data_IF_322521049883
#
_entry.id   IF_322521049883
#
_cell.length_a   1.000
_cell.length_b   1.000
_cell.length_c   1.000
_cell.angle_alpha   90.00
_cell.angle_beta   90.00
_cell.angle_gamma   90.00
#
_symmetry.space_group_name_H-M   'P 1'
#
loop_
_entity.id
_entity.type
_entity.pdbx_description
1 polymer ?
#
# COMPACT_ATOMS: atom_id res chain seq x y z
N UNK A 1 17.53 1.46 14.86
CA UNK A 1 17.46 1.88 13.12
C UNK A 1 16.04 2.58 13.15
N UNK A 2 15.44 3.24 12.53
CA UNK A 2 14.43 3.59 12.02
C UNK A 2 14.27 3.21 10.76
N UNK A 3 12.85 2.53 10.89
CA UNK A 3 12.35 1.39 9.74
C UNK A 3 10.98 1.62 9.21
N UNK A 4 10.34 1.44 8.48
CA UNK A 4 9.27 1.33 7.55
C UNK A 4 8.85 0.31 7.19
N UNK A 5 7.92 -0.41 7.44
CA UNK A 5 7.13 -1.52 6.98
C UNK A 5 6.17 -0.95 6.47
N UNK A 6 6.29 -1.28 4.64
CA UNK A 6 4.87 -1.46 4.02
C UNK A 6 4.08 -2.38 4.03
N UNK A 7 3.32 -1.93 3.90
CA UNK A 7 1.88 -2.95 3.59
C UNK A 7 0.98 -2.84 2.90
N UNK A 8 0.71 -3.79 1.59
CA UNK A 8 -0.86 -3.53 1.10
C UNK A 8 -1.85 -4.05 1.50
N UNK A 9 -3.06 -3.26 1.79
CA UNK A 9 -4.27 -3.74 2.34
C UNK A 9 -4.45 -5.40 1.73
N UNK A 10 -5.37 -5.93 2.89
CA UNK A 10 -5.45 -7.48 2.30
C UNK A 10 -6.91 -7.22 1.37
N UNK A 11 -7.33 -8.68 0.69
CA UNK A 11 -8.17 -8.90 -0.49
C UNK A 11 -9.39 -8.66 -0.07
N UNK A 12 -10.06 -7.40 -1.02
CA UNK A 12 -11.25 -7.06 -0.88
C UNK A 12 -12.30 -7.54 -1.64
N UNK A 13 -13.60 -7.68 -1.42
CA UNK A 13 -14.67 -7.50 -1.87
C UNK A 13 -14.86 -6.73 -3.03
N UNK A 14 -14.84 -7.09 -4.24
CA UNK A 14 -14.94 -6.35 -5.55
C UNK A 14 -16.34 -5.93 -5.56
N UNK A 15 -17.06 -4.93 -5.70
CA UNK A 15 -18.10 -4.63 -6.24
C UNK A 15 -18.46 -2.87 -7.16
N UNK A 16 -18.48 -3.38 -8.27
CA UNK A 16 -18.47 -2.23 -9.54
C UNK A 16 -19.07 -1.32 -9.16
N UNK A 17 -20.22 -1.64 -8.64
CA UNK A 17 -21.71 -0.44 -7.68
C UNK A 17 -20.81 0.61 -7.17
N UNK A 18 -19.85 0.01 -5.92
CA UNK A 18 -19.66 0.64 -5.02
C UNK A 18 -18.18 1.26 -5.30
N UNK A 19 -17.58 2.43 -5.05
CA UNK A 19 -16.42 3.38 -4.92
C UNK A 19 -15.35 2.12 -4.46
N UNK A 20 -13.98 2.41 -4.77
CA UNK A 20 -13.21 1.17 -4.48
C UNK A 20 -13.11 2.25 -3.26
N UNK A 21 -12.78 2.99 -2.64
CA UNK A 21 -12.37 3.67 -1.22
C UNK A 21 -13.30 3.14 -0.31
N UNK A 22 -14.46 2.70 -0.37
CA UNK A 22 -15.66 2.10 0.55
C UNK A 22 -15.53 0.36 0.36
N UNK A 23 -14.06 -0.16 -0.28
CA UNK A 23 -14.83 -1.75 -0.45
C UNK A 23 -14.46 -2.53 1.34
N UNK A 24 -14.93 -3.70 1.40
CA UNK A 24 -15.05 -4.33 2.36
C UNK A 24 -13.93 -5.19 2.19
N UNK A 25 -13.20 -5.73 3.21
CA UNK A 25 -12.34 -7.52 2.62
C UNK A 25 -13.41 -8.01 2.69
N UNK A 26 -12.79 -9.07 1.75
CA UNK A 26 -13.42 -10.52 1.30
C UNK A 26 -13.00 -11.38 2.26
N UNK A 27 -13.72 -12.87 2.32
CA UNK A 27 -13.15 -13.56 3.55
C UNK A 27 -12.07 -14.00 3.40
N UNK A 28 -11.93 -13.61 1.91
CA UNK A 28 -10.01 -14.09 2.18
C UNK A 28 -9.27 -13.01 2.78
N UNK A 29 -9.10 -11.80 2.66
CA UNK A 29 -8.85 -10.35 2.87
C UNK A 29 -8.84 -10.55 4.82
N UNK A 30 -10.22 -10.77 5.45
CA UNK A 30 -10.12 -11.42 6.56
C UNK A 30 -8.85 -12.22 7.26
N UNK A 31 -8.90 -13.01 6.37
CA UNK A 31 -8.02 -14.33 6.74
C UNK A 31 -6.55 -13.99 7.00
N UNK A 32 -6.23 -12.78 5.60
CA UNK A 32 -5.00 -12.50 5.41
C UNK A 32 -4.47 -11.29 6.66
N UNK A 33 -6.10 -10.61 7.35
CA UNK A 33 -5.63 -9.74 7.98
C UNK A 33 -5.32 -10.08 9.24
N UNK A 34 -5.90 -11.22 9.78
CA UNK A 34 -5.57 -12.07 10.88
C UNK A 34 -4.62 -12.87 11.00
N UNK A 35 -3.71 -13.03 9.98
CA UNK A 35 -2.64 -13.44 9.40
C UNK A 35 -1.18 -12.84 9.91
N UNK A 36 -1.76 -11.26 9.13
CA UNK A 36 -0.98 -10.23 9.27
C UNK A 36 -0.31 -9.65 10.74
N UNK A 37 -1.67 -9.89 11.90
CA UNK A 37 -1.78 -9.63 13.00
C UNK A 37 -1.06 -10.27 13.56
N UNK A 38 -0.58 -11.89 13.10
CA UNK A 38 -0.06 -12.53 14.10
C UNK A 38 1.78 -12.59 13.92
N UNK A 39 2.51 -11.68 13.07
CA UNK A 39 3.75 -11.30 12.82
C UNK A 39 3.98 -10.47 14.20
N UNK A 40 5.43 -11.00 13.90
CA UNK A 40 6.07 -10.55 15.27
C UNK A 40 6.43 -9.20 15.44
N UNK A 41 6.67 -8.31 13.92
CA UNK A 41 7.17 -7.17 14.11
C UNK A 41 5.98 -6.08 14.69
N UNK A 42 5.29 -6.54 14.77
CA UNK A 42 4.23 -5.23 15.47
C UNK A 42 4.21 -5.52 16.81
N UNK A 43 4.88 -6.33 17.48
CA UNK A 43 5.43 -5.92 19.26
C UNK A 43 6.48 -4.67 19.54
N UNK A 44 7.47 -4.25 17.95
CA UNK A 44 8.43 -3.25 17.93
C UNK A 44 7.63 -1.56 17.09
N UNK A 45 6.38 -1.52 16.53
CA UNK A 45 6.13 -0.70 15.94
C UNK A 45 5.59 0.56 16.53
N UNK A 46 5.76 1.37 16.78
CA UNK A 46 5.28 2.65 17.18
C UNK A 46 4.08 3.46 17.19
N UNK A 47 4.02 3.45 15.56
CA UNK A 47 3.09 4.33 14.79
C UNK A 47 2.33 3.72 13.79
N UNK A 48 1.28 3.68 13.42
CA UNK A 48 0.88 2.88 11.87
C UNK A 48 0.14 4.40 11.30
N UNK A 49 0.51 4.49 10.07
CA UNK A 49 -0.17 5.64 9.19
C UNK A 49 -0.63 4.50 8.12
N UNK A 50 -2.28 4.86 7.72
CA UNK A 50 -3.16 4.43 6.81
C UNK A 50 -3.24 5.48 5.64
N UNK A 51 -3.49 5.28 4.66
CA UNK A 51 -4.70 5.70 3.83
C UNK A 51 -5.94 6.00 4.26
N UNK A 52 -6.92 6.44 3.67
CA UNK A 52 -8.16 6.84 4.48
C UNK A 52 -9.31 5.89 3.62
N UNK A 53 -8.73 5.46 3.28
CA UNK A 53 -9.79 4.05 2.59
C UNK A 53 -10.08 3.14 3.46
N UNK A 54 -11.31 2.82 3.55
CA UNK A 54 -12.06 1.83 4.01
C UNK A 54 -10.96 0.35 4.48
N UNK A 55 -10.57 -0.18 3.48
CA UNK A 55 -9.83 -1.48 3.35
C UNK A 55 -8.80 -1.46 4.10
N UNK A 56 -8.11 -0.21 4.10
CA UNK A 56 -6.87 -0.14 4.95
C UNK A 56 -7.04 -0.62 6.17
N UNK A 57 -7.92 0.29 6.67
CA UNK A 57 -8.28 0.38 8.59
C UNK A 57 -8.39 -1.10 8.65
N UNK A 58 -9.36 -1.76 8.03
CA UNK A 58 -9.86 -3.10 8.00
C UNK A 58 -8.53 -4.30 7.94
N UNK A 59 -7.87 -3.78 7.23
CA UNK A 59 -6.30 -4.81 7.36
C UNK A 59 -5.71 -4.84 8.53
N UNK A 60 -5.63 -4.01 9.42
CA UNK A 60 -5.10 -3.45 10.58
C UNK A 60 -5.90 -3.60 11.80
N UNK A 61 -7.66 -3.64 11.72
CA UNK A 61 -8.07 -4.17 12.26
C UNK A 61 -8.19 -5.10 14.07
N UNK A 62 -7.19 -6.37 13.05
CA UNK A 62 -6.98 -7.25 14.64
C UNK A 62 -5.88 -7.25 14.74
N UNK A 63 -5.23 -6.31 14.34
CA UNK A 63 -3.80 -5.36 15.03
C UNK A 63 -4.47 -4.85 16.74
N UNK A 64 -5.11 -3.95 16.27
CA UNK A 64 -5.53 -3.21 17.01
C UNK A 64 -6.64 -3.22 18.34
N UNK A 65 -6.83 -4.93 17.71
CA UNK A 65 -7.39 -5.29 19.08
C UNK A 65 -7.12 -6.37 19.66
N UNK A 66 -5.52 -6.64 19.17
CA UNK A 66 -4.36 -6.95 20.30
C UNK A 66 -3.50 -5.96 21.15
N UNK A 67 -3.61 -4.97 20.35
CA UNK A 67 -2.31 -3.59 20.61
C UNK A 67 -2.63 -2.61 20.69
N UNK A 68 -2.21 -1.55 21.24
CA UNK A 68 -2.69 -0.01 21.34
C UNK A 68 -1.54 0.22 20.87
N UNK A 69 -1.60 0.32 19.59
CA UNK A 69 -0.96 1.46 18.44
C UNK A 69 -1.26 2.40 18.04
N UNK A 70 -0.62 4.21 18.14
CA UNK A 70 -2.00 5.29 17.64
C UNK A 70 -1.66 4.66 16.04
N UNK A 71 -2.27 5.57 15.86
CA UNK A 71 -2.76 5.58 13.89
C UNK A 71 -3.07 6.62 13.49
N UNK A 72 -2.64 7.00 12.06
CA UNK A 72 -2.98 8.12 11.68
C UNK A 72 -3.33 8.08 10.73
N UNK A 73 -4.25 8.14 9.85
CA UNK A 73 -4.91 8.20 8.62
C UNK A 73 -4.63 9.93 7.71
N UNK A 74 -4.14 9.70 6.94
CA UNK A 74 -3.36 10.40 5.35
C UNK A 74 -3.99 10.06 4.02
N UNK A 75 -4.81 11.19 3.69
CA UNK A 75 -5.35 10.86 2.40
C UNK A 75 -4.11 11.11 0.78
N UNK A 76 -2.93 11.20 1.47
CA UNK A 76 -1.60 11.45 0.88
C UNK A 76 -1.25 9.76 0.23
N UNK A 77 -1.48 8.83 1.47
CA UNK A 77 -1.36 7.58 1.37
C UNK A 77 -2.82 6.61 0.66
N UNK A 78 -3.57 7.31 0.07
CA UNK A 78 -5.21 6.83 -0.70
C UNK A 78 -4.27 6.14 -2.01
N UNK A 79 -5.17 5.32 -2.69
CA UNK A 79 -4.86 4.89 -3.67
C UNK A 79 -4.83 6.13 -5.15
N UNK A 80 -4.62 5.67 -6.05
CA UNK A 80 -4.18 6.56 -7.69
C UNK A 80 -5.86 6.55 -7.38
N UNK A 81 -6.03 7.97 -7.79
CA UNK A 81 -7.44 8.33 -8.08
C UNK A 81 -7.77 8.37 -9.22
N UNK A 82 -8.79 7.37 -9.83
CA UNK A 82 -9.24 6.93 -10.96
C UNK A 82 -11.20 7.10 -11.26
N UNK A 83 -11.95 7.47 -12.14
CA UNK A 83 -12.57 7.03 -12.19
C UNK A 83 -13.62 6.29 -12.05
N UNK A 84 -14.53 5.67 -11.32
CA UNK A 84 -15.03 4.58 -11.62
C UNK A 84 -14.69 3.25 -11.89
N UNK A 85 -15.44 1.93 -12.35
CA UNK A 85 -15.13 1.00 -12.28
C UNK A 85 -14.58 0.78 -13.83
N UNK A 86 -13.34 -0.05 -14.10
CA UNK A 86 -12.85 -0.41 -15.64
C UNK A 86 -12.44 -2.00 -15.72
N UNK A 87 -13.36 -2.25 -16.87
CA UNK A 87 -13.05 -3.83 -16.87
C UNK A 87 -11.87 -4.54 -17.20
N UNK A 88 -10.97 -3.69 -18.31
CA UNK A 88 -9.73 -3.96 -18.48
C UNK A 88 -8.75 -3.67 -17.87
N UNK A 89 -8.68 -3.78 -16.28
CA UNK A 89 -8.03 -3.03 -15.62
C UNK A 89 -6.49 -2.96 -15.80
N UNK A 90 -6.20 -4.47 -16.06
CA UNK A 90 -4.87 -4.90 -16.21
C UNK A 90 -4.04 -3.71 -17.37
N UNK A 91 -5.21 -3.84 -18.44
CA UNK A 91 -4.86 -2.93 -19.39
C UNK A 91 -4.32 -1.46 -19.02
N UNK A 92 -4.88 -1.24 -18.67
CA UNK A 92 -5.34 0.14 -17.91
C UNK A 92 -3.77 0.31 -16.82
N UNK A 93 -3.55 -0.40 -15.75
CA UNK A 93 -2.62 -0.26 -15.07
C UNK A 93 -0.95 -0.45 -15.98
N UNK A 94 -0.45 -1.15 -16.78
CA UNK A 94 -0.23 -0.87 -17.71
C UNK A 94 0.60 -0.04 -18.86
N UNK A 95 -1.26 1.07 -19.16
CA UNK A 95 -0.41 1.94 -19.88
C UNK A 95 -0.20 3.28 -18.42
N UNK A 96 -0.94 3.06 -17.67
CA UNK A 96 -0.46 3.96 -16.93
C UNK A 96 0.89 4.02 -16.36
N UNK A 97 1.70 2.68 -15.97
CA UNK A 97 2.97 2.85 -15.60
C UNK A 97 4.09 3.38 -16.50
N UNK A 98 3.48 2.49 -18.03
CA UNK A 98 4.19 3.53 -19.46
C UNK A 98 4.54 4.66 -19.30
N UNK A 99 3.35 5.54 -19.15
CA UNK A 99 3.14 7.06 -18.77
C UNK A 99 3.06 7.44 -17.84
N UNK A 100 4.05 7.44 -16.65
CA UNK A 100 3.74 8.34 -15.89
C UNK A 100 3.40 9.81 -15.38
N UNK A 101 4.07 10.66 -16.70
CA UNK A 101 3.44 12.30 -16.70
C UNK A 101 2.15 12.53 -17.67
N UNK A 102 1.52 11.58 -17.85
CA UNK A 102 0.10 11.14 -18.67
C UNK A 102 -0.89 10.79 -17.59
N UNK A 103 -1.95 11.72 -17.99
CA UNK A 103 -3.34 10.85 -17.11
C UNK A 103 -4.03 10.03 -18.30
N UNK A 104 -3.94 8.75 -17.98
CA UNK A 104 -4.25 7.55 -19.10
C UNK A 104 -5.61 7.54 -18.67
N UNK A 105 -6.25 7.27 -19.49
CA UNK A 105 -7.50 6.97 -18.86
C UNK A 105 -8.32 7.69 -17.80
N UNK A 106 -8.50 9.07 -17.63
CA UNK A 106 -8.77 10.21 -16.55
C UNK A 106 -8.11 9.40 -15.22
N UNK A 107 -7.24 8.68 -15.07
CA UNK A 107 -6.19 8.87 -13.85
C UNK A 107 -5.49 9.88 -13.39
N UNK A 108 -5.25 9.64 -12.32
CA UNK A 108 -4.20 10.24 -11.91
C UNK A 108 -2.66 9.90 -12.17
N UNK A 109 -1.82 11.17 -12.94
CA UNK A 109 -0.93 10.72 -13.22
C UNK A 109 0.16 10.15 -12.49
N UNK A 110 0.57 9.05 -12.77
CA UNK A 110 1.50 8.17 -11.55
C UNK A 110 2.66 8.87 -10.75
N UNK A 111 2.89 10.22 -11.77
CA UNK A 111 4.04 11.03 -10.84
C UNK A 111 3.21 12.15 -9.80
N UNK A 112 2.19 12.43 -9.95
CA UNK A 112 1.61 12.78 -9.05
C UNK A 112 1.11 12.00 -8.05
N UNK A 113 0.75 10.88 -8.57
CA UNK A 113 0.58 9.66 -7.13
C UNK A 113 1.47 9.57 -6.18
N UNK A 114 2.91 9.53 -6.83
CA UNK A 114 4.12 9.56 -6.36
C UNK A 114 4.64 10.46 -5.22
N UNK A 115 4.45 11.87 -5.97
CA UNK A 115 4.89 13.21 -4.94
C UNK A 115 3.93 12.99 -4.22
N UNK A 116 2.60 12.85 -4.13
CA UNK A 116 1.36 12.95 -3.04
C UNK A 116 2.16 11.80 -2.06
N UNK A 117 2.21 10.55 -2.63
CA UNK A 117 3.04 9.58 -1.31
C UNK A 117 4.12 10.09 -0.79
N UNK A 118 5.09 10.90 -1.55
CA UNK A 118 6.02 11.39 -0.47
C UNK A 118 5.90 12.45 0.35
N UNK A 119 5.14 13.63 -0.13
CA UNK A 119 4.59 14.37 0.65
C UNK A 119 4.01 14.12 2.13
N UNK A 120 3.57 12.79 1.84
CA UNK A 120 2.51 11.78 3.14
C UNK A 120 3.47 11.74 4.38
N UNK A 121 4.82 10.73 3.25
CA UNK A 121 6.25 10.63 4.35
C UNK A 121 6.97 11.56 4.70
N UNK A 122 7.26 12.90 4.09
CA UNK A 122 7.54 13.87 4.97
C UNK A 122 7.15 14.74 5.36
N UNK A 123 6.11 14.50 5.63
CA UNK A 123 4.82 15.18 6.83
C UNK A 123 4.96 14.42 8.17
N UNK A 124 5.12 12.85 8.37
CA UNK A 124 4.89 12.06 9.45
C UNK A 124 6.78 11.06 9.51
N UNK A 125 7.42 12.42 9.70
CA UNK A 125 9.12 11.89 9.58
C UNK A 125 9.26 11.46 11.05
N UNK A 126 9.91 10.11 11.08
CA UNK A 126 10.20 9.11 12.36
C UNK A 126 10.90 9.92 13.59
N UNK A 127 10.04 10.24 14.56
CA UNK A 127 10.69 11.23 15.88
C UNK A 127 11.83 10.89 16.55
N UNK A 128 12.75 9.79 16.31
CA UNK A 128 13.39 9.48 17.03
C UNK A 128 14.88 8.44 15.56
N UNK A 129 15.55 8.21 15.82
CA UNK A 129 16.69 7.22 15.12
C UNK A 129 15.89 6.13 15.12
N UNK A 130 15.40 5.21 15.88
CA UNK A 130 15.05 4.00 16.21
C UNK A 130 13.31 3.74 16.40
N UNK A 131 12.57 4.72 15.32
CA UNK A 131 11.48 4.58 15.50
C UNK A 131 11.04 3.27 14.86
N UNK A 132 10.11 2.97 14.64
CA UNK A 132 9.58 1.92 13.97
C UNK A 132 8.30 1.92 13.02
N UNK A 133 8.03 2.45 12.21
CA UNK A 133 6.91 2.79 11.74
C UNK A 133 6.11 1.48 10.86
N UNK A 134 4.73 1.54 10.70
CA UNK A 134 4.16 0.74 9.78
C UNK A 134 3.08 1.41 9.04
N UNK A 135 3.18 1.62 7.49
CA UNK A 135 2.15 2.32 6.40
C UNK A 135 1.13 1.25 5.69
N UNK A 136 0.18 1.33 5.75
CA UNK A 136 -0.90 0.48 5.18
C UNK A 136 -1.84 1.26 4.37
N UNK A 137 -1.47 0.68 3.17
CA UNK A 137 -1.58 1.64 2.03
C UNK A 137 -2.08 0.50 0.23
N UNK A 138 -1.86 0.69 -0.83
CA UNK A 138 -2.53 0.23 -2.13
C UNK A 138 -1.58 -0.28 -2.68
N UNK A 139 -1.69 -1.10 -3.97
CA UNK A 139 -0.55 -1.62 -4.89
C UNK A 139 -0.09 -0.82 -5.94
N UNK A 140 -1.22 0.18 -6.14
CA UNK A 140 -0.59 1.16 -7.44
C UNK A 140 0.53 2.22 -6.85
N UNK A 141 0.01 2.93 -5.56
CA UNK A 141 1.18 3.70 -5.10
C UNK A 141 2.39 2.87 -4.44
N UNK A 142 2.00 2.19 -3.67
CA UNK A 142 2.99 1.28 -3.55
C UNK A 142 4.20 0.42 -4.43
N UNK A 143 3.46 0.50 -5.62
CA UNK A 143 4.60 -0.04 -6.77
C UNK A 143 5.27 1.39 -7.19
N UNK A 144 4.72 2.52 -7.12
CA UNK A 144 5.41 3.56 -7.42
C UNK A 144 5.99 4.17 -6.73
N UNK A 145 6.57 3.58 -5.78
CA UNK A 145 7.11 3.78 -4.50
C UNK A 145 8.12 3.28 -4.50
N UNK A 146 8.18 1.82 -4.56
CA UNK A 146 9.38 0.56 -4.38
C UNK A 146 10.14 1.42 -5.72
N UNK A 147 9.73 1.59 -7.41
CA UNK A 147 10.33 1.54 -8.23
C UNK A 147 10.99 3.06 -7.74
N UNK A 148 10.54 4.13 -7.05
CA UNK A 148 11.22 5.13 -6.65
C UNK A 148 12.80 4.92 -5.74
N UNK A 149 12.07 4.02 -4.61
CA UNK A 149 13.50 2.98 -4.16
C UNK A 149 14.48 2.44 -4.45
N UNK A 150 13.85 1.98 -6.24
CA UNK A 150 14.72 1.30 -6.64
C UNK A 150 15.64 1.88 -7.65
N UNK A 151 15.20 3.11 -7.93
CA UNK A 151 16.10 4.26 -9.05
C UNK A 151 15.53 3.96 -10.04
N UNK A 152 14.34 3.19 -10.65
CA UNK A 152 13.94 2.37 -11.64
C UNK A 152 12.83 4.11 -12.09
N UNK A 153 12.83 4.03 -13.41
CA UNK A 153 12.11 5.20 -14.17
C UNK A 153 10.70 5.47 -13.78
N UNK A 154 10.07 3.69 -14.09
CA UNK A 154 8.68 3.64 -14.07
C UNK A 154 8.89 1.89 -13.05
N UNK A 155 7.36 2.08 -12.49
CA UNK A 155 7.01 0.81 -11.76
C UNK A 155 7.36 -0.08 -12.41
N UNK A 156 7.09 -1.26 -11.82
CA UNK A 156 6.79 -2.58 -13.32
C UNK A 156 5.82 -3.54 -13.25
N UNK A 157 5.02 -3.58 -14.17
CA UNK A 157 3.72 -4.38 -14.80
C UNK A 157 3.89 -5.41 -14.07
N UNK A 158 4.82 -6.32 -14.39
CA UNK A 158 4.64 -7.34 -13.88
C UNK A 158 5.00 -7.90 -12.84
N UNK A 159 5.82 -7.19 -11.85
CA UNK A 159 6.41 -6.98 -10.44
C UNK A 159 5.05 -6.67 -9.52
N UNK A 160 4.09 -5.53 -10.02
CA UNK A 160 2.72 -5.16 -9.56
C UNK A 160 1.89 -6.64 -9.34
N UNK A 161 1.91 -7.05 -10.88
CA UNK A 161 0.87 -8.37 -10.91
C UNK A 161 1.01 -9.24 -9.65
N UNK A 162 2.61 -9.37 -9.68
CA UNK A 162 2.87 -10.36 -8.48
C UNK A 162 2.99 -9.57 -6.80
N UNK A 163 2.47 -8.49 -6.97
CA UNK A 163 2.31 -7.88 -5.82
C UNK A 163 1.55 -8.42 -4.74
N UNK A 164 1.56 -9.38 -3.68
CA UNK A 164 0.35 -9.65 -2.78
C UNK A 164 -0.57 -8.75 -2.20
N UNK A 165 -1.61 -9.00 -1.78
CA UNK A 165 -2.32 -8.97 -0.61
C UNK A 165 -1.91 -9.06 0.83
N UNK A 166 -2.10 -7.97 1.48
CA UNK A 166 -1.08 -8.21 3.20
C UNK A 166 0.37 -8.36 2.74
N UNK A 167 0.73 -7.86 2.14
CA UNK A 167 2.48 -8.15 1.76
C UNK A 167 3.34 -7.27 2.33
N UNK A 168 4.25 -7.56 2.79
CA UNK A 168 5.18 -6.75 3.99
C UNK A 168 6.28 -6.62 3.34
N UNK A 169 6.67 -5.60 3.12
CA UNK A 169 8.33 -4.90 2.59
C UNK A 169 8.52 -3.92 3.78
N UNK A 170 9.80 -3.94 3.94
CA UNK A 170 10.92 -2.78 4.94
C UNK A 170 11.70 -1.79 3.96
N UNK A 171 11.89 -0.70 4.62
CA UNK A 171 12.55 0.27 4.12
C UNK A 171 13.18 0.77 5.19
N UNK A 172 14.60 1.33 5.10
CA UNK A 172 15.42 1.94 5.93
C UNK A 172 15.12 3.47 5.65
N UNK A 173 14.96 3.97 6.86
CA UNK A 173 14.58 5.29 6.69
C UNK A 173 15.66 6.49 6.73
N UNK A 174 16.85 5.74 7.11
CA UNK A 174 18.16 6.79 7.15
C UNK A 174 18.70 6.97 5.76
N UNK A 175 19.08 6.44 5.02
CA UNK A 175 18.74 6.25 3.74
C UNK A 175 17.88 5.75 2.55
N UNK A 176 16.95 6.32 2.67
CA UNK A 176 15.68 5.36 1.71
C UNK A 176 15.65 4.14 1.20
N UNK A 177 16.00 3.25 1.59
CA UNK A 177 16.47 2.34 0.72
C UNK A 177 15.66 0.77 1.15
N UNK A 178 15.61 0.35 0.10
CA UNK A 178 13.98 -1.07 -0.12
C UNK A 178 14.87 -2.65 0.37
N UNK A 179 14.81 -2.21 2.07
CA UNK A 179 15.76 -3.51 2.89
C UNK A 179 15.20 -4.70 2.72
N UNK A 180 13.77 -5.01 2.42
CA UNK A 180 13.30 -6.59 2.00
C UNK A 180 11.87 -5.85 0.98
N UNK A 181 12.63 -6.46 0.12
CA UNK A 181 10.87 -6.66 -1.08
C UNK A 181 10.04 -6.97 -0.16
N UNK A 182 8.09 -6.57 -1.22
CA UNK A 182 7.01 -7.40 -0.69
C UNK A 182 6.82 -8.96 -0.75
N UNK A 183 6.55 -9.40 0.63
CA UNK A 183 6.34 -11.06 0.79
C UNK A 183 4.96 -10.89 1.23
N UNK A 184 3.83 -11.94 0.23
CA UNK A 184 2.54 -11.78 1.00
C UNK A 184 2.69 -12.69 2.58
N UNK A 185 1.92 -12.18 3.09
CA UNK A 185 1.60 -12.92 4.69
C UNK A 185 1.48 -14.40 4.05
N UNK A 186 -0.18 -14.83 3.60
CA UNK A 186 -0.12 -15.85 3.25
C UNK A 186 -0.69 -15.93 1.61
N UNK A 187 -0.37 -16.66 0.89
CA UNK A 187 -0.45 -17.09 -0.67
C UNK A 187 -1.44 -16.34 -0.77
N UNK A 188 -1.81 -15.47 -1.82
CA UNK A 188 -2.69 -14.92 -2.15
C UNK A 188 -3.13 -15.13 -3.77
N UNK A 189 -4.40 -14.66 -4.34
CA UNK A 189 -4.22 -15.00 -5.73
C UNK A 189 -3.53 -13.91 -6.25
N UNK A 190 -3.44 -13.78 -7.34
CA UNK A 190 -3.08 -12.75 -8.33
C UNK A 190 -4.08 -11.57 -8.50
N UNK A 191 -2.94 -10.46 -8.64
CA UNK A 191 -4.38 -9.16 -8.65
C UNK A 191 -5.49 -9.22 -9.75
N UNK A 192 -6.39 -8.79 -9.70
CA UNK A 192 -7.32 -9.21 -10.99
C UNK A 192 -6.34 -8.41 -12.28
N UNK A 193 -6.79 -8.48 -13.46
CA UNK A 193 -6.39 -8.18 -14.62
C UNK A 193 -7.55 -7.91 -15.34
#
# INVERSE_FOLDING_TARGET
MARLYLITHAHTQIDPAVDAAHWQLSPTGQAQADALAALPFWADIDRILVSSEVKTRLTIAPVLAQRAIPVTADRRFDEVQRPGWIEEYGAQVQAFFAAPDQAVGGWEMAAHALRRFLAGLHAHPPPTADTQLALVSHGLVLSLYRAHLLGLPTADFAAWRRLGFAAVAQVDLRGPTLAADFKAVVDSPPRAV
#
